data_IF_900513051737
#
_entry.id   IF_900513051737
#
_cell.length_a   1.000
_cell.length_b   1.000
_cell.length_c   1.000
_cell.angle_alpha   90.00
_cell.angle_beta   90.00
_cell.angle_gamma   90.00
#
_symmetry.space_group_name_H-M   'P 1'
#
loop_
_entity.id
_entity.type
_entity.pdbx_description
1 polymer ?
#
# COMPACT_ATOMS: atom_id res chain seq x y z
N UNK A 1 -0.40 15.14 1.87
CA UNK A 1 0.42 13.82 1.18
C UNK A 1 -0.58 13.09 0.20
N UNK A 2 -0.37 13.15 -0.89
CA UNK A 2 -1.49 12.53 -2.06
C UNK A 2 -1.40 11.39 -2.24
N UNK A 3 -1.89 9.98 -1.53
CA UNK A 3 -2.02 9.09 -1.77
C UNK A 3 -3.06 8.09 -0.72
N UNK A 4 -3.60 7.16 -1.52
CA UNK A 4 -5.08 6.11 -0.55
C UNK A 4 -4.24 5.76 0.54
N UNK A 5 -3.19 5.26 0.37
CA UNK A 5 -2.36 4.26 1.34
C UNK A 5 -0.57 4.91 1.62
N UNK A 6 -0.72 6.12 1.84
CA UNK A 6 0.57 6.39 1.74
C UNK A 6 1.95 6.26 3.06
N UNK A 7 1.92 4.68 3.29
CA UNK A 7 2.74 3.81 4.23
C UNK A 7 3.91 4.24 4.13
N UNK A 8 4.66 4.60 2.81
CA UNK A 8 6.14 4.69 2.47
C UNK A 8 6.55 6.28 2.72
N UNK A 9 5.42 7.56 2.54
CA UNK A 9 5.15 8.88 2.59
C UNK A 9 5.55 8.76 4.04
N UNK A 10 4.66 8.61 5.01
CA UNK A 10 4.73 8.41 6.05
C UNK A 10 6.19 7.61 6.90
N UNK A 11 6.61 6.30 6.67
CA UNK A 11 7.42 6.18 7.04
C UNK A 11 9.30 6.74 6.46
N UNK A 12 9.03 7.35 5.69
CA UNK A 12 9.82 8.63 4.99
C UNK A 12 9.77 9.96 6.12
N UNK A 13 8.96 9.87 6.46
CA UNK A 13 8.40 11.41 7.59
C UNK A 13 8.93 11.15 8.50
N UNK A 14 8.62 9.54 8.88
CA UNK A 14 8.99 9.87 10.91
C UNK A 14 10.74 9.32 10.89
N UNK A 15 11.38 8.93 9.62
CA UNK A 15 12.82 8.83 9.42
C UNK A 15 13.48 10.05 9.31
N UNK A 16 12.65 11.18 8.54
CA UNK A 16 13.28 12.22 8.14
C UNK A 16 13.32 13.30 9.70
N UNK A 17 11.98 13.24 10.67
CA UNK A 17 12.68 13.75 12.07
C UNK A 17 13.43 13.00 12.59
N UNK A 18 13.49 11.98 12.93
CA UNK A 18 14.30 10.40 13.51
C UNK A 18 15.61 11.61 12.60
N UNK A 19 16.35 11.52 11.57
CA UNK A 19 17.74 12.09 10.99
C UNK A 19 17.67 13.53 11.88
N UNK A 20 16.80 14.53 12.06
CA UNK A 20 16.85 15.90 11.72
C UNK A 20 16.57 15.85 13.68
N UNK A 21 17.09 14.79 14.37
CA UNK A 21 16.22 14.91 15.94
C UNK A 21 15.40 15.71 16.30
N UNK A 22 14.38 15.95 15.36
CA UNK A 22 12.99 16.81 15.72
C UNK A 22 11.83 16.17 16.16
N UNK A 23 10.83 16.94 16.15
CA UNK A 23 9.67 16.38 17.02
C UNK A 23 8.59 16.63 15.81
N UNK A 24 7.92 15.11 15.69
CA UNK A 24 7.03 14.96 13.96
C UNK A 24 5.51 15.33 14.65
N UNK A 25 4.99 16.54 13.78
CA UNK A 25 3.70 16.39 13.99
C UNK A 25 2.62 15.18 13.04
N UNK A 26 1.90 15.07 13.20
CA UNK A 26 1.16 13.93 12.83
C UNK A 26 0.59 14.36 10.84
N UNK A 27 0.83 13.56 9.97
CA UNK A 27 1.25 13.99 8.85
C UNK A 27 -0.50 14.53 8.47
N UNK A 28 -0.38 14.82 7.44
CA UNK A 28 -1.78 15.50 6.53
C UNK A 28 -2.38 14.99 5.14
N UNK A 29 -3.07 14.01 5.46
CA UNK A 29 -3.39 12.95 4.27
C UNK A 29 -3.87 14.07 3.32
N UNK A 30 -3.52 14.37 1.87
CA UNK A 30 -3.89 14.99 1.13
C UNK A 30 -5.16 14.24 -0.03
N UNK A 31 -6.63 14.62 0.65
CA UNK A 31 -7.60 13.56 0.35
C UNK A 31 -8.10 14.98 -1.35
N UNK A 32 -7.66 16.07 -1.25
CA UNK A 32 -8.03 16.95 -1.93
C UNK A 32 -8.19 16.99 -3.35
N UNK A 33 -7.81 15.87 -4.16
CA UNK A 33 -7.60 16.09 -5.59
C UNK A 33 -8.34 15.15 -6.46
N UNK A 34 -9.12 14.05 -5.52
CA UNK A 34 -9.88 12.59 -6.51
C UNK A 34 -10.78 12.03 -5.60
N UNK A 35 -10.21 11.95 -3.81
CA UNK A 35 -11.14 11.04 -3.44
C UNK A 35 -12.32 11.61 -2.14
N UNK A 36 -12.35 13.02 -2.33
CA UNK A 36 -12.97 13.83 -1.14
C UNK A 36 -13.36 13.47 0.08
N UNK A 37 -12.28 13.06 0.65
CA UNK A 37 -12.74 12.31 1.88
C UNK A 37 -11.64 12.58 2.89
N UNK A 38 -12.79 13.72 4.00
CA UNK A 38 -11.95 14.71 5.31
C UNK A 38 -11.30 13.67 6.38
N UNK A 39 -11.26 12.56 6.06
CA UNK A 39 -10.73 10.97 7.00
C UNK A 39 -9.47 11.52 7.80
N UNK A 40 -8.66 12.21 6.88
CA UNK A 40 -7.02 11.88 7.20
C UNK A 40 -6.81 10.89 8.01
N UNK A 41 -5.11 11.47 8.41
CA UNK A 41 -4.22 9.90 8.86
C UNK A 41 -5.28 9.48 10.24
N UNK A 42 -5.61 10.79 11.10
CA UNK A 42 -6.48 10.34 12.43
C UNK A 42 -7.84 9.06 12.02
N UNK A 43 -8.78 9.55 11.02
CA UNK A 43 -9.64 8.68 10.41
C UNK A 43 -9.02 7.59 9.85
N UNK A 44 -8.56 7.08 9.71
CA UNK A 44 -7.45 5.46 9.00
C UNK A 44 -6.96 4.29 9.84
N UNK A 45 -5.75 5.12 10.65
CA UNK A 45 -4.56 4.76 11.54
C UNK A 45 -5.15 5.22 13.21
N UNK A 46 -4.90 4.06 13.69
CA UNK A 46 -4.65 4.00 15.34
C UNK A 46 -3.54 4.90 15.99
N UNK A 47 -3.56 6.16 15.83
CA UNK A 47 -3.40 7.40 16.22
C UNK A 47 -2.49 7.07 17.75
N UNK A 48 -3.18 6.73 18.66
CA UNK A 48 -2.74 6.05 19.93
C UNK A 48 -1.12 5.31 19.93
N UNK A 49 -1.89 3.85 19.32
CA UNK A 49 -0.73 3.22 19.05
C UNK A 49 0.65 3.70 18.15
N UNK A 50 0.24 4.24 17.02
CA UNK A 50 1.35 4.96 16.59
C UNK A 50 2.60 5.67 17.05
N UNK A 51 2.04 6.49 18.34
CA UNK A 51 2.51 7.53 19.26
C UNK A 51 3.32 6.13 19.56
N UNK A 52 2.65 5.41 20.66
CA UNK A 52 3.19 4.65 21.66
C UNK A 52 4.33 4.27 21.14
N UNK A 53 4.09 3.01 19.91
CA UNK A 53 4.70 2.13 19.09
C UNK A 53 6.04 2.73 19.03
N UNK A 54 6.49 4.18 18.68
CA UNK A 54 7.38 5.24 18.04
C UNK A 54 8.30 5.94 19.12
N UNK A 55 7.80 5.93 20.33
CA UNK A 55 7.61 6.80 21.45
C UNK A 55 9.47 7.02 21.58
N UNK A 56 10.17 5.83 21.71
CA UNK A 56 11.75 5.89 22.01
C UNK A 56 12.79 5.91 20.52
N UNK A 57 11.70 6.17 19.41
CA UNK A 57 12.19 6.49 18.13
C UNK A 57 11.98 8.05 18.01
N UNK A 58 10.97 8.52 17.77
CA UNK A 58 10.93 9.73 17.72
C UNK A 58 9.63 10.68 18.60
N UNK A 59 10.20 11.60 18.80
CA UNK A 59 8.47 12.13 19.95
C UNK A 59 7.66 12.96 18.54
N UNK A 60 6.22 12.14 18.60
CA UNK A 60 5.72 12.63 17.79
C UNK A 60 3.99 13.30 18.86
N UNK A 61 3.75 14.40 17.88
CA UNK A 61 2.54 14.80 18.06
C UNK A 61 1.67 15.20 17.42
N UNK A 62 -0.08 15.36 17.78
CA UNK A 62 -0.77 15.64 17.09
C UNK A 62 -1.19 16.61 16.10
N UNK A 63 -0.87 17.80 16.96
CA UNK A 63 -0.78 19.30 16.50
C UNK A 63 0.27 20.28 16.86
N UNK A 64 0.98 21.09 15.69
CA UNK A 64 1.80 22.37 16.22
C UNK A 64 1.39 22.77 18.02
N UNK A 65 2.22 22.67 18.22
CA UNK A 65 1.71 23.54 19.99
C UNK A 65 1.75 25.01 19.90
N UNK A 66 0.58 25.26 20.72
CA UNK A 66 0.39 26.75 21.05
C UNK A 66 1.31 27.50 21.56
N UNK A 67 1.51 28.95 21.36
CA UNK A 67 2.70 29.56 22.13
C UNK A 67 1.89 30.62 22.83
N UNK A 68 2.02 30.69 24.25
CA UNK A 68 1.79 31.82 25.09
C UNK A 68 2.61 32.75 24.82
N UNK A 69 1.98 33.95 24.36
CA UNK A 69 3.36 35.11 24.22
C UNK A 69 2.44 36.10 25.32
N UNK A 70 2.68 37.26 26.21
CA UNK A 70 2.18 38.16 27.07
C UNK A 70 0.52 37.91 27.19
N UNK A 71 0.06 36.56 27.10
CA UNK A 71 -1.41 36.51 27.60
C UNK A 71 -2.18 36.15 26.34
N UNK A 72 -1.10 36.16 25.14
CA UNK A 72 -1.87 36.17 23.68
C UNK A 72 -1.46 34.79 23.26
N UNK A 73 -2.61 33.99 23.06
CA UNK A 73 -2.15 32.50 22.10
C UNK A 73 -1.39 32.48 20.80
N UNK A 74 -0.35 32.48 20.43
CA UNK A 74 0.23 32.44 18.80
C UNK A 74 -0.11 31.14 18.51
N UNK A 75 -0.72 30.81 17.42
CA UNK A 75 -0.37 29.76 16.63
C UNK A 75 1.19 29.48 15.72
N UNK A 76 1.68 29.01 15.76
CA UNK A 76 2.61 28.50 15.25
C UNK A 76 2.76 28.32 13.57
N UNK A 77 3.13 28.80 12.51
CA UNK A 77 2.83 28.67 10.99
C UNK A 77 3.82 27.80 10.88
N UNK A 78 4.19 26.51 10.62
CA UNK A 78 5.12 25.82 9.49
C UNK A 78 5.49 26.49 8.18
N UNK A 79 7.22 26.64 8.02
CA UNK A 79 7.67 27.29 7.13
C UNK A 79 7.72 26.15 6.10
N UNK A 80 6.67 26.21 4.75
CA UNK A 80 6.23 25.63 3.77
C UNK A 80 7.81 25.33 3.07
N UNK A 81 8.23 23.82 2.91
CA UNK A 81 9.70 23.31 1.86
C UNK A 81 9.18 22.66 1.06
N UNK A 82 9.89 22.90 -0.13
CA UNK A 82 9.58 21.57 -1.30
C UNK A 82 10.87 20.62 -1.07
N UNK A 83 11.55 19.71 -0.35
CA UNK A 83 12.27 18.66 -0.88
C UNK A 83 12.94 18.17 -1.98
N UNK A 84 13.72 18.12 -2.27
CA UNK A 84 14.60 17.24 -3.79
C UNK A 84 14.17 16.23 -4.00
N UNK A 85 13.71 15.42 -4.90
CA UNK A 85 13.06 14.09 -5.37
C UNK A 85 14.32 13.16 -4.47
N UNK A 86 14.16 12.59 -3.76
CA UNK A 86 15.37 11.34 -3.57
C UNK A 86 16.48 12.27 -2.52
N UNK A 87 15.84 12.87 -1.93
CA UNK A 87 16.80 14.09 -1.34
C UNK A 87 17.93 13.18 -0.08
N UNK A 88 19.18 13.19 -0.11
CA UNK A 88 19.90 12.69 0.81
C UNK A 88 20.02 13.27 2.38
N UNK A 89 20.26 12.28 3.11
CA UNK A 89 20.32 12.53 4.55
C UNK A 89 21.16 13.82 5.04
N UNK A 90 22.18 14.62 4.17
CA UNK A 90 22.91 15.71 4.32
C UNK A 90 22.01 16.72 4.38
N UNK A 91 20.95 16.62 3.50
CA UNK A 91 19.66 17.76 2.86
C UNK A 91 18.93 17.64 4.11
N UNK A 92 18.55 16.98 4.74
CA UNK A 92 17.87 17.00 6.04
C UNK A 92 18.62 17.61 7.26
N UNK A 93 20.16 17.18 7.64
CA UNK A 93 20.75 17.27 8.55
C UNK A 93 21.03 18.85 8.30
N UNK A 94 21.18 19.60 6.86
CA UNK A 94 21.66 20.59 6.88
C UNK A 94 20.66 21.64 6.48
N UNK A 95 19.96 21.67 5.10
CA UNK A 95 19.56 22.90 4.84
C UNK A 95 17.82 23.02 5.58
N UNK A 96 17.29 21.42 5.56
CA UNK A 96 16.21 21.21 6.09
C UNK A 96 15.81 22.42 7.88
N UNK A 97 16.95 21.52 8.56
CA UNK A 97 17.12 21.67 10.16
C UNK A 97 17.56 22.82 10.25
N UNK A 98 18.28 23.58 9.28
CA UNK A 98 18.88 25.05 9.12
C UNK A 98 17.42 25.91 9.06
N UNK A 99 16.38 25.62 8.43
CA UNK A 99 15.13 26.27 8.50
C UNK A 99 14.13 25.92 9.34
N UNK A 100 14.50 24.98 9.90
CA UNK A 100 13.24 24.53 11.05
C UNK A 100 13.90 25.39 12.57
N UNK A 101 15.15 25.67 12.53
CA UNK A 101 16.10 26.41 13.43
C UNK A 101 15.38 27.56 13.27
N UNK A 102 15.80 28.26 12.23
CA UNK A 102 15.46 29.42 11.60
C UNK A 102 13.44 29.67 12.12
N UNK A 103 12.91 28.80 11.87
CA UNK A 103 11.76 29.17 11.70
C UNK A 103 10.58 28.47 12.98
N UNK A 104 11.20 27.68 13.61
CA UNK A 104 10.58 27.12 14.87
C UNK A 104 9.72 25.63 14.16
N UNK A 105 9.03 25.71 12.96
CA UNK A 105 8.54 24.51 12.50
C UNK A 105 8.66 24.72 11.00
N UNK A 106 8.49 23.31 10.48
CA UNK A 106 8.76 23.69 8.51
C UNK A 106 7.70 22.31 8.13
N UNK A 107 7.03 22.69 6.97
CA UNK A 107 5.86 22.03 6.20
C UNK A 107 6.37 21.66 5.24
N UNK A 108 6.98 20.26 4.95
CA UNK A 108 7.72 19.38 3.82
C UNK A 108 6.30 19.00 2.93
N UNK A 109 6.55 19.69 2.01
CA UNK A 109 5.49 19.33 0.81
C UNK A 109 5.84 20.14 -0.83
N UNK A 110 5.37 18.71 -1.80
CA UNK A 110 4.93 17.25 -1.42
C UNK A 110 5.78 16.77 -1.36
N UNK A 111 5.27 15.69 -0.29
CA UNK A 111 6.68 14.78 0.41
C UNK A 111 6.31 13.19 -0.14
N UNK A 112 5.69 12.94 -1.55
CA UNK A 112 6.20 11.94 -2.36
C UNK A 112 7.62 11.71 -2.76
N UNK A 113 8.34 10.41 -2.35
CA UNK A 113 9.79 10.34 -2.73
C UNK A 113 10.90 11.50 -2.71
N UNK A 114 10.34 12.00 -1.30
CA UNK A 114 11.40 13.02 -0.98
C UNK A 114 12.72 12.57 0.03
N UNK A 115 12.83 11.16 0.77
CA UNK A 115 13.97 11.02 0.97
C UNK A 115 14.79 9.73 0.70
N UNK A 116 15.55 9.59 0.16
CA UNK A 116 16.72 8.61 -0.69
C UNK A 116 16.37 7.04 -0.14
N UNK A 117 15.95 6.46 -0.94
CA UNK A 117 15.97 4.94 -0.86
C UNK A 117 16.58 4.46 -0.15
N UNK A 118 17.87 3.92 -0.63
CA UNK A 118 18.80 3.13 -0.33
C UNK A 118 19.62 4.43 0.76
N UNK A 119 20.18 3.79 2.14
CA UNK A 119 20.68 4.44 3.00
C UNK A 119 21.50 3.80 3.69
N UNK A 120 22.67 4.43 4.03
CA UNK A 120 23.74 3.16 4.44
C UNK A 120 24.07 3.45 6.06
N UNK A 121 22.95 3.17 6.73
CA UNK A 121 23.01 3.15 7.99
C UNK A 121 21.34 2.34 8.40
N UNK A 122 21.94 1.23 9.04
CA UNK A 122 20.78 -0.13 9.10
C UNK A 122 19.74 0.18 9.83
N UNK A 123 19.80 0.98 11.31
CA UNK A 123 19.00 1.26 12.22
C UNK A 123 17.84 2.46 11.66
N UNK A 124 18.20 3.02 10.12
CA UNK A 124 17.53 3.92 9.51
C UNK A 124 16.20 3.09 8.95
N UNK A 125 16.65 1.78 8.08
CA UNK A 125 15.88 1.39 7.28
C UNK A 125 14.69 0.22 8.43
N UNK A 126 15.89 -0.04 9.37
CA UNK A 126 14.80 -0.78 10.08
C UNK A 126 13.98 -0.20 10.96
N UNK A 127 14.20 1.49 10.85
CA UNK A 127 12.71 1.91 12.01
C UNK A 127 11.90 2.38 10.69
N UNK A 128 12.43 2.05 9.44
CA UNK A 128 11.14 2.57 8.18
C UNK A 128 9.99 1.00 8.40
N UNK A 129 11.03 -0.25 8.53
CA UNK A 129 10.09 -1.74 8.68
C UNK A 129 9.12 -1.55 10.02
N UNK A 130 10.31 -1.07 11.08
CA UNK A 130 9.11 -0.52 12.69
C UNK A 130 7.95 -0.32 12.23
N UNK A 131 8.03 1.52 11.72
CA UNK A 131 6.95 2.47 10.83
C UNK A 131 6.33 1.53 10.10
N UNK A 132 6.03 0.97 8.87
CA UNK A 132 5.55 0.52 7.88
C UNK A 132 4.46 -0.88 8.44
N UNK A 133 5.37 -1.61 9.35
CA UNK A 133 4.56 -3.07 9.43
C UNK A 133 4.61 -3.26 10.98
N UNK A 134 4.92 -2.22 11.87
CA UNK A 134 4.17 -2.48 13.82
C UNK A 134 3.29 -0.82 13.92
N UNK A 135 3.71 -0.19 13.46
CA UNK A 135 3.46 1.00 13.58
C UNK A 135 2.15 1.83 13.43
N UNK A 136 2.05 1.64 11.84
CA UNK A 136 1.02 1.83 10.92
C UNK A 136 -0.22 0.27 11.35
N UNK A 137 -0.94 1.08 12.24
CA UNK A 137 -2.46 -0.10 12.24
C UNK A 137 -3.19 0.51 12.12
N UNK A 138 -4.49 0.38 11.16
CA UNK A 138 -5.43 0.41 10.81
C UNK A 138 -6.17 0.66 12.18
N UNK A 139 -7.73 1.41 12.27
CA UNK A 139 -8.00 1.78 13.11
C UNK A 139 -9.16 0.41 13.33
N UNK A 140 -9.51 -0.15 14.89
CA UNK A 140 -10.01 -1.57 14.87
C UNK A 140 -11.31 -1.85 14.28
N UNK A 141 -11.71 -0.65 14.05
CA UNK A 141 -13.10 -1.01 13.20
C UNK A 141 -13.15 -1.74 12.05
N UNK A 142 -11.75 -0.69 11.13
CA UNK A 142 -11.36 -1.10 9.37
C UNK A 142 -11.09 -2.70 10.05
N UNK A 143 -9.76 -3.07 10.55
CA UNK A 143 -9.60 -3.75 11.20
C UNK A 143 -11.01 -5.60 10.95
N UNK A 144 -11.56 -5.03 12.12
CA UNK A 144 -12.80 -5.81 12.24
C UNK A 144 -13.56 -6.40 10.76
N UNK A 145 -14.04 -5.63 10.35
CA UNK A 145 -14.72 -5.38 8.96
C UNK A 145 -13.87 -6.03 8.25
N UNK A 146 -12.59 -5.99 7.92
CA UNK A 146 -11.34 -6.19 6.75
C UNK A 146 -11.76 -8.07 7.08
N UNK A 147 -11.55 -8.32 8.71
CA UNK A 147 -11.74 -10.13 8.85
C UNK A 147 -12.81 -10.36 8.64
N UNK A 148 -13.99 -9.64 9.08
CA UNK A 148 -15.14 -9.82 8.84
C UNK A 148 -15.27 -10.85 6.98
N UNK A 149 -15.40 -9.90 6.21
CA UNK A 149 -14.94 -9.96 4.85
C UNK A 149 -13.73 -11.12 4.33
N UNK A 150 -13.14 -11.36 4.82
CA UNK A 150 -12.00 -12.26 4.36
C UNK A 150 -12.65 -13.75 5.13
N UNK A 151 -13.41 -14.02 5.98
CA UNK A 151 -13.76 -14.97 7.03
C UNK A 151 -15.14 -15.77 6.06
N UNK A 152 -15.77 -14.86 5.99
CA UNK A 152 -16.93 -14.90 4.73
C UNK A 152 -16.20 -15.28 3.21
N UNK A 153 -15.59 -14.66 2.44
CA UNK A 153 -14.51 -15.19 1.29
C UNK A 153 -14.31 -16.78 1.51
N UNK A 154 -13.49 -16.99 2.21
CA UNK A 154 -12.64 -17.67 3.17
C UNK A 154 -13.58 -19.70 3.87
N UNK A 155 -15.35 -19.21 4.21
CA UNK A 155 -16.06 -19.91 4.82
C UNK A 155 -16.69 -20.69 2.78
N UNK A 156 -16.24 -19.97 1.98
CA UNK A 156 -16.84 -20.34 0.28
C UNK A 156 -15.51 -21.47 -0.30
N UNK A 157 -14.71 -20.62 0.43
CA UNK A 157 -13.19 -21.72 -0.12
C UNK A 157 -11.80 -20.58 -0.16
N UNK A 158 -10.92 -21.08 -1.02
CA UNK A 158 -9.80 -20.66 -1.04
C UNK A 158 -10.02 -19.05 -2.10
N UNK A 159 -9.56 -17.87 -2.40
CA UNK A 159 -10.01 -16.76 -2.63
C UNK A 159 -8.56 -16.23 -3.11
N UNK A 160 -8.73 -15.28 -4.26
CA UNK A 160 -7.71 -14.68 -4.87
C UNK A 160 -8.42 -13.25 -4.58
N UNK A 161 -7.09 -12.36 -4.91
CA UNK A 161 -7.47 -10.86 -4.76
C UNK A 161 -6.68 -10.34 -5.75
N UNK A 162 -7.45 -8.79 -6.73
CA UNK A 162 -6.86 -8.99 -7.70
C UNK A 162 -6.64 -6.93 -7.48
N UNK A 163 -5.55 -6.13 -7.50
CA UNK A 163 -5.89 -4.77 -7.30
C UNK A 163 -5.65 -4.67 -8.78
N UNK A 164 -6.92 -4.41 -9.65
CA UNK A 164 -6.98 -3.90 -10.73
C UNK A 164 -7.44 -2.02 -10.94
N UNK A 165 -5.89 -1.50 -11.51
CA UNK A 165 -5.62 -0.15 -11.54
C UNK A 165 -6.17 0.51 -12.78
N UNK A 166 -7.39 0.54 -13.05
CA UNK A 166 -7.61 0.87 -14.40
C UNK A 166 -8.97 2.37 -14.31
N UNK A 167 -8.62 2.88 -13.04
CA UNK A 167 -9.21 4.53 -13.26
C UNK A 167 -9.37 5.82 -14.07
N UNK A 168 -9.70 6.59 -14.00
CA UNK A 168 -9.67 7.48 -14.91
C UNK A 168 -7.80 8.25 -15.10
N UNK A 169 -7.69 8.58 -13.56
CA UNK A 169 -6.31 9.27 -13.37
C UNK A 169 -4.97 8.49 -13.77
N UNK A 170 -4.76 7.30 -13.58
CA UNK A 170 -3.76 5.97 -13.73
C UNK A 170 -3.50 6.00 -15.67
N UNK A 171 -4.54 6.06 -16.33
CA UNK A 171 -4.89 5.85 -17.80
C UNK A 171 -4.53 7.26 -18.32
N UNK A 172 -5.32 8.99 -17.52
CA UNK A 172 -4.68 9.99 -17.81
C UNK A 172 -2.99 10.10 -17.93
N UNK A 173 -2.30 9.63 -17.02
CA UNK A 173 -1.63 9.47 -16.78
C UNK A 173 -0.57 8.43 -17.66
N UNK A 174 -0.87 7.50 -17.78
CA UNK A 174 -0.37 6.80 -19.11
C UNK A 174 -0.14 6.69 -20.22
N UNK A 175 -1.07 7.69 -20.46
CA UNK A 175 -1.49 8.53 -21.99
C UNK A 175 -1.77 6.85 -22.92
N UNK A 176 -2.86 6.09 -22.82
CA UNK A 176 -2.93 5.05 -23.60
C UNK A 176 -4.43 5.04 -24.02
N UNK A 177 -5.12 6.11 -24.68
CA UNK A 177 -6.20 6.69 -25.23
C UNK A 177 -6.70 5.61 -26.41
N UNK A 178 -6.25 5.17 -27.35
CA UNK A 178 -6.61 4.38 -28.12
C UNK A 178 -7.31 3.93 -28.18
N UNK A 179 -7.45 2.81 -26.98
CA UNK A 179 -8.53 1.79 -27.02
C UNK A 179 -9.91 2.31 -26.34
N UNK A 180 -10.25 3.39 -26.06
CA UNK A 180 -11.14 4.07 -25.82
C UNK A 180 -11.94 4.90 -26.99
N UNK A 181 -13.24 5.15 -26.59
CA UNK A 181 -14.30 5.67 -28.14
C UNK A 181 -13.57 7.19 -27.80
N UNK A 182 -13.49 8.01 -29.08
CA UNK A 182 -13.44 9.46 -29.65
C UNK A 182 -13.98 10.20 -28.46
N UNK A 183 -14.89 9.87 -27.52
CA UNK A 183 -15.79 10.79 -26.31
C UNK A 183 -14.64 10.81 -25.25
N UNK A 184 -14.79 9.64 -25.42
CA UNK A 184 -13.78 9.05 -23.88
C UNK A 184 -11.95 9.21 -23.66
N UNK A 185 -11.59 9.69 -25.28
CA UNK A 185 -10.73 9.89 -25.34
C UNK A 185 -10.20 11.33 -24.84
N UNK A 186 -11.63 11.91 -24.96
CA UNK A 186 -11.44 13.66 -25.10
C UNK A 186 -11.80 13.77 -23.65
N UNK A 187 -12.12 13.05 -22.92
CA UNK A 187 -12.14 13.14 -21.20
C UNK A 187 -10.70 12.84 -20.59
N UNK A 188 -9.93 11.55 -20.97
CA UNK A 188 -8.55 11.84 -20.54
C UNK A 188 -7.73 12.68 -21.22
N UNK A 189 -8.06 13.05 -22.22
CA UNK A 189 -6.81 14.44 -22.53
C UNK A 189 -7.19 15.38 -21.87
N UNK A 190 -8.09 15.83 -21.76
CA UNK A 190 -8.65 16.98 -20.38
C UNK A 190 -8.14 16.67 -19.38
N UNK A 191 -8.43 15.91 -18.96
CA UNK A 191 -8.01 15.41 -17.26
C UNK A 191 -6.72 15.62 -17.15
N UNK A 192 -6.05 14.99 -18.13
CA UNK A 192 -4.15 14.80 -18.24
C UNK A 192 -3.78 16.77 -18.63
N UNK A 193 -4.37 17.16 -19.52
CA UNK A 193 -3.67 18.64 -19.33
C UNK A 193 -4.19 19.34 -18.19
N UNK A 194 -5.26 19.41 -16.84
CA UNK A 194 -5.28 19.64 -15.74
C UNK A 194 -4.80 18.92 -14.70
N UNK A 195 -3.85 18.06 -14.89
CA UNK A 195 -3.36 17.42 -13.76
C UNK A 195 -1.95 16.74 -13.89
N UNK A 196 -1.46 16.52 -15.13
CA UNK A 196 -0.05 16.21 -15.68
C UNK A 196 0.77 17.37 -16.18
N UNK A 197 2.24 17.38 -16.44
CA UNK A 197 2.98 18.34 -17.09
C UNK A 197 3.02 17.28 -18.22
N UNK A 198 3.00 18.49 -19.17
CA UNK A 198 3.00 18.39 -20.76
C UNK A 198 3.68 17.22 -21.02
N UNK A 199 3.37 16.30 -21.86
CA UNK A 199 4.19 15.17 -22.69
C UNK A 199 3.82 14.53 -23.55
N UNK A 200 4.77 14.34 -24.58
CA UNK A 200 4.54 13.61 -25.75
C UNK A 200 4.52 11.80 -25.51
N UNK A 201 2.66 11.64 -25.51
CA UNK A 201 2.83 10.35 -25.35
C UNK A 201 1.99 9.32 -26.52
N UNK A 202 2.55 8.32 -27.37
CA UNK A 202 2.43 7.82 -28.30
C UNK A 202 1.77 5.72 -27.39
N UNK A 203 0.47 5.79 -28.17
CA UNK A 203 -0.17 4.87 -27.25
C UNK A 203 0.64 3.12 -27.37
N UNK A 204 1.23 3.20 -29.02
CA UNK A 204 2.08 2.12 -29.74
C UNK A 204 3.09 1.91 -29.00
N UNK A 205 3.90 3.16 -28.73
CA UNK A 205 5.10 3.19 -28.37
C UNK A 205 5.15 2.84 -26.42
N UNK A 206 4.13 3.70 -25.78
CA UNK A 206 3.75 2.97 -24.51
C UNK A 206 3.54 1.29 -24.35
N UNK A 207 2.58 1.05 -25.12
CA UNK A 207 2.13 -0.01 -24.75
C UNK A 207 3.68 -0.96 -25.08
N UNK A 208 4.06 -1.07 -26.09
CA UNK A 208 5.38 -1.57 -26.13
C UNK A 208 6.16 -1.89 -25.08
N UNK A 209 6.48 -0.76 -24.54
CA UNK A 209 7.27 -0.81 -23.42
C UNK A 209 6.62 -1.27 -21.65
N UNK A 210 5.48 -1.93 -21.75
CA UNK A 210 4.87 -2.19 -21.01
C UNK A 210 4.08 -0.65 -20.24
N UNK A 211 4.23 -0.09 -20.68
CA UNK A 211 3.55 1.28 -19.98
C UNK A 211 2.31 1.98 -19.57
N UNK A 212 1.35 0.93 -20.46
CA UNK A 212 0.06 1.11 -20.65
C UNK A 212 -0.39 -0.28 -19.26
N UNK A 213 -1.71 0.16 -18.95
CA UNK A 213 -2.10 -0.43 -18.03
C UNK A 213 -2.90 -1.98 -18.56
N UNK A 214 -3.35 -2.83 -17.93
CA UNK A 214 -3.86 -4.06 -18.66
C UNK A 214 -5.06 -3.44 -18.41
N UNK A 215 -5.67 -4.48 -19.27
CA UNK A 215 -7.35 -3.95 -20.09
C UNK A 215 -8.00 -5.38 -18.35
N UNK A 216 -8.94 -5.38 -18.11
CA UNK A 216 -9.70 -6.62 -17.34
C UNK A 216 -9.79 -7.50 -18.09
N UNK A 217 -10.08 -7.35 -19.63
CA UNK A 217 -9.92 -8.72 -20.02
C UNK A 217 -8.36 -9.29 -20.33
N UNK A 218 -7.49 -8.15 -20.59
CA UNK A 218 -6.11 -9.06 -20.43
C UNK A 218 -5.67 -9.35 -18.77
N UNK A 219 -5.83 -9.12 -17.89
CA UNK A 219 -5.99 -9.51 -17.30
C UNK A 219 -6.86 -11.18 -16.73
N UNK A 220 -8.12 -11.41 -16.96
CA UNK A 220 -8.51 -12.69 -17.24
C UNK A 220 -8.09 -13.57 -17.66
N UNK A 221 -7.09 -13.32 -19.61
CA UNK A 221 -6.82 -14.07 -19.95
C UNK A 221 -5.03 -14.40 -19.57
N UNK A 222 -4.84 -13.39 -18.73
CA UNK A 222 -3.78 -13.86 -18.12
C UNK A 222 -4.15 -15.28 -17.03
N UNK A 223 -4.87 -14.91 -16.29
CA UNK A 223 -5.42 -16.25 -15.38
C UNK A 223 -5.86 -17.03 -16.00
N UNK A 224 -6.38 -17.46 -17.06
CA UNK A 224 -7.15 -18.44 -17.64
C UNK A 224 -6.19 -19.42 -18.22
N UNK A 225 -4.78 -18.44 -18.88
CA UNK A 225 -3.57 -19.17 -19.36
C UNK A 225 -2.52 -20.31 -17.98
N UNK A 226 -2.80 -19.28 -17.17
CA UNK A 226 -1.88 -20.08 -15.47
C UNK A 226 -2.66 -21.15 -15.20
N UNK A 227 -4.31 -21.04 -16.18
CA UNK A 227 -4.95 -22.63 -15.21
C UNK A 227 -5.98 -21.87 -14.32
N UNK A 228 -6.46 -20.77 -14.09
CA UNK A 228 -7.57 -20.28 -13.27
C UNK A 228 -8.54 -20.98 -14.56
N UNK A 229 -9.91 -21.27 -13.40
CA UNK A 229 -11.24 -21.42 -14.32
C UNK A 229 -12.35 -20.48 -13.65
N UNK A 230 -13.03 -20.82 -13.99
CA UNK A 230 -14.45 -19.88 -14.05
C UNK A 230 -14.88 -20.01 -12.52
N UNK A 231 -14.59 -21.19 -11.98
CA UNK A 231 -14.75 -21.20 -10.24
C UNK A 231 -13.78 -20.55 -9.29
N UNK A 232 -12.57 -19.57 -9.89
CA UNK A 232 -12.23 -19.21 -9.07
C UNK A 232 -12.86 -17.74 -8.80
N UNK A 233 -12.66 -18.26 -7.04
CA UNK A 233 -13.42 -16.90 -6.14
C UNK A 233 -12.43 -15.44 -6.47
N UNK A 234 -12.99 -14.66 -6.26
CA UNK A 234 -11.99 -12.97 -7.09
C UNK A 234 -12.67 -11.99 -6.21
N UNK A 235 -11.66 -11.14 -5.38
CA UNK A 235 -11.97 -10.68 -4.67
C UNK A 235 -11.48 -9.30 -5.43
N UNK A 236 -12.05 -7.96 -5.92
CA UNK A 236 -12.00 -7.02 -6.72
C UNK A 236 -11.32 -5.51 -5.95
N UNK A 237 -10.35 -5.60 -5.52
CA UNK A 237 -9.85 -3.95 -5.30
C UNK A 237 -9.33 -2.94 -6.40
N UNK A 238 -10.48 -2.06 -6.58
CA UNK A 238 -9.95 -1.18 -7.35
C UNK A 238 -11.11 0.14 -7.39
N UNK A 239 -11.06 0.98 -7.61
CA UNK A 239 -11.85 2.55 -7.59
C UNK A 239 -12.94 2.46 -8.81
N UNK A 240 -13.30 3.55 -9.28
CA UNK A 240 -14.42 3.41 -10.19
C UNK A 240 -13.20 3.08 -11.64
N UNK A 241 -13.79 2.33 -12.34
CA UNK A 241 -12.90 1.77 -13.48
C UNK A 241 -13.52 2.78 -14.63
N UNK A 242 -12.37 3.45 -15.77
CA UNK A 242 -13.08 4.58 -17.08
C UNK A 242 -13.28 3.37 -18.25
N UNK A 243 -14.46 3.71 -18.26
CA UNK A 243 -15.64 2.87 -19.38
C UNK A 243 -16.55 1.44 -18.38
N UNK A 244 -16.19 1.45 -17.51
CA UNK A 244 -17.30 0.43 -16.64
C UNK A 244 -17.57 -0.63 -17.42
N UNK A 245 -18.74 -1.17 -17.41
CA UNK A 245 -18.93 -2.41 -18.30
C UNK A 245 -18.79 -2.98 -19.47
N UNK A 246 -18.13 -1.82 -20.20
CA UNK A 246 -17.48 -2.46 -21.24
C UNK A 246 -16.49 -2.86 -21.37
N UNK A 247 -15.51 -2.58 -20.36
CA UNK A 247 -14.56 -3.48 -20.02
C UNK A 247 -14.68 -4.27 -19.34
N UNK A 248 -15.75 -4.77 -18.08
CA UNK A 248 -15.56 -5.68 -16.81
C UNK A 248 -16.07 -6.94 -17.56
N UNK A 249 -17.56 -6.74 -18.27
CA UNK A 249 -17.92 -7.49 -19.24
C UNK A 249 -17.28 -8.68 -19.98
N UNK A 250 -16.45 -8.54 -20.38
CA UNK A 250 -15.74 -10.07 -20.57
C UNK A 250 -14.59 -10.61 -19.41
N UNK A 251 -14.02 -9.86 -18.64
CA UNK A 251 -13.30 -10.26 -17.39
C UNK A 251 -14.28 -11.16 -16.42
N UNK A 252 -15.95 -10.94 -16.47
CA UNK A 252 -16.74 -11.11 -15.74
C UNK A 252 -17.73 -12.56 -16.15
N UNK A 253 -17.51 -12.78 -17.52
CA UNK A 253 -17.85 -13.92 -18.27
C UNK A 253 -16.35 -14.90 -18.65
N UNK A 254 -15.41 -14.35 -18.18
CA UNK A 254 -13.96 -15.67 -17.55
C UNK A 254 -14.21 -15.96 -16.55
N UNK A 255 -14.37 -15.27 -15.10
CA UNK A 255 -15.03 -15.34 -14.01
C UNK A 255 -15.68 -14.90 -13.62
N UNK A 256 -17.16 -15.61 -13.00
CA UNK A 256 -18.33 -15.07 -12.51
C UNK A 256 -18.61 -14.88 -10.96
N UNK A 257 -17.59 -15.32 -10.58
CA UNK A 257 -17.43 -15.36 -9.10
C UNK A 257 -16.18 -13.91 -8.49
N UNK A 258 -16.98 -13.00 -9.00
CA UNK A 258 -16.20 -11.70 -8.70
C UNK A 258 -17.01 -10.79 -7.24
N UNK A 259 -16.55 -10.72 -6.63
CA UNK A 259 -16.81 -9.80 -5.36
C UNK A 259 -15.66 -8.81 -5.15
N UNK A 260 -15.88 -7.56 -3.82
CA UNK A 260 -15.55 -6.34 -3.29
C UNK A 260 -16.14 -6.22 -2.16
N UNK A 261 -14.97 -4.76 -1.16
CA UNK A 261 -16.08 -4.91 0.04
C UNK A 261 -17.73 -5.06 0.06
N UNK A 262 -17.76 -3.77 -0.88
CA UNK A 262 -19.55 -3.30 -1.07
C UNK A 262 -20.42 -3.98 -1.53
N UNK A 263 -19.64 -5.76 -1.69
CA UNK A 263 -20.80 -7.20 -2.21
C UNK A 263 -20.61 -8.15 -1.15
N UNK A 264 -19.88 -7.94 -0.21
CA UNK A 264 -19.66 -9.23 0.54
C UNK A 264 -20.13 -8.35 2.15
N UNK A 265 -20.02 -6.73 2.39
CA UNK A 265 -20.37 -6.49 3.54
C UNK A 265 -22.18 -5.93 3.24
N UNK A 266 -23.16 -6.77 3.70
CA UNK A 266 -24.31 -6.86 4.26
C UNK A 266 -24.62 -6.00 5.10
N UNK A 267 -23.68 -5.64 5.94
CA UNK A 267 -24.34 -4.37 7.46
C UNK A 267 -24.16 -3.39 6.69
N UNK A 268 -23.78 -2.72 5.57
CA UNK A 268 -23.52 -1.12 5.65
C UNK A 268 -22.87 -0.23 6.10
N UNK A 269 -21.73 -0.58 7.39
CA UNK A 269 -20.99 -0.11 8.17
C UNK A 269 -19.65 0.12 7.31
N UNK A 270 -19.86 0.37 6.04
CA UNK A 270 -19.35 1.02 5.29
C UNK A 270 -20.13 2.63 5.22
N UNK A 271 -21.05 2.71 4.94
CA UNK A 271 -21.92 3.64 4.75
C UNK A 271 -21.70 3.92 2.98
N UNK A 272 -22.76 5.25 3.00
CA UNK A 272 -22.33 5.68 1.09
C UNK A 272 -20.81 5.85 0.94
N UNK A 273 -19.93 5.89 2.53
CA UNK A 273 -18.86 6.75 1.67
C UNK A 273 -17.86 5.09 1.42
N UNK A 274 -18.31 4.40 0.43
CA UNK A 274 -17.16 2.83 -0.05
C UNK A 274 -16.26 3.30 -0.97
N UNK A 275 -16.36 4.25 -1.57
CA UNK A 275 -14.63 5.28 -2.28
C UNK A 275 -14.09 6.00 -1.71
N UNK A 276 -13.91 5.53 -0.32
CA UNK A 276 -12.86 6.39 0.59
C UNK A 276 -11.72 5.91 0.78
N UNK A 277 -11.32 6.63 1.60
CA UNK A 277 -9.71 5.87 2.23
C UNK A 277 -10.14 5.04 2.96
N UNK A 278 -11.32 4.51 3.74
CA UNK A 278 -12.08 3.27 4.75
C UNK A 278 -11.65 2.89 3.80
N UNK A 279 -12.45 2.54 2.11
CA UNK A 279 -12.81 1.75 1.61
C UNK A 279 -11.25 0.98 1.35
N UNK A 280 -10.44 2.19 1.24
CA UNK A 280 -9.26 1.68 0.33
C UNK A 280 -8.48 0.91 1.14
N UNK A 281 -7.81 1.00 2.31
CA UNK A 281 -7.75 0.35 3.50
C UNK A 281 -8.24 -1.00 3.94
N UNK A 282 -9.78 -1.03 4.09
CA UNK A 282 -10.17 -2.35 3.90
C UNK A 282 -9.64 -3.13 2.63
N UNK A 283 -9.47 -2.71 1.52
CA UNK A 283 -9.06 -3.69 0.42
C UNK A 283 -7.98 -3.89 0.40
N UNK A 284 -7.05 -2.70 1.55
CA UNK A 284 -5.47 -3.36 1.59
C UNK A 284 -5.71 -4.42 2.36
N UNK A 285 -6.56 -4.36 3.48
CA UNK A 285 -6.27 -5.94 4.39
C UNK A 285 -7.20 -7.13 3.87
N UNK A 286 -7.67 -6.61 2.76
CA UNK A 286 -8.66 -8.16 2.50
C UNK A 286 -7.75 -8.63 1.26
N UNK A 287 -6.75 -8.00 0.87
CA UNK A 287 -5.75 -8.54 -0.02
C UNK A 287 -4.10 -8.82 0.64
N UNK A 288 -3.94 -7.89 2.03
CA UNK A 288 -2.84 -9.13 2.11
C UNK A 288 -3.03 -10.38 2.92
N UNK A 289 -4.30 -10.37 2.81
CA UNK A 289 -5.03 -11.37 3.86
C UNK A 289 -5.38 -12.89 2.59
N UNK A 290 -5.60 -12.73 1.72
CA UNK A 290 -5.76 -13.43 0.46
C UNK A 290 -4.71 -14.48 0.24
N UNK A 291 -5.30 -15.40 -0.16
CA UNK A 291 -4.15 -16.74 -0.69
C UNK A 291 -3.59 -16.30 -1.61
N UNK A 292 -3.94 -15.48 -2.33
CA UNK A 292 -2.72 -15.18 -3.83
C UNK A 292 -3.34 -13.68 -4.35
N UNK A 293 -2.25 -12.78 -4.71
CA UNK A 293 -3.00 -11.65 -4.92
C UNK A 293 -1.93 -11.40 -5.77
N UNK A 294 -2.64 -10.29 -6.92
CA UNK A 294 -2.40 -9.83 -8.08
C UNK A 294 -2.89 -8.21 -8.31
N UNK A 295 -1.13 -7.75 -8.41
CA UNK A 295 -1.68 -6.19 -9.04
C UNK A 295 -1.54 -6.20 -10.32
N UNK A 296 -2.30 -5.25 -10.94
CA UNK A 296 -2.36 -5.05 -12.18
C UNK A 296 -1.51 -4.32 -13.16
N UNK A 297 -0.96 -3.25 -12.05
CA UNK A 297 -0.25 -1.94 -12.49
C UNK A 297 0.88 -1.64 -11.91
N UNK A 298 2.07 -1.61 -11.79
CA UNK A 298 3.31 -2.04 -11.38
C UNK A 298 4.29 -0.20 -11.51
N UNK A 299 3.63 0.69 -11.91
CA UNK A 299 3.83 1.71 -11.65
C UNK A 299 3.62 2.48 -10.61
N UNK A 300 3.96 3.76 -10.09
CA UNK A 300 3.67 4.77 -8.90
C UNK A 300 2.62 4.36 -8.50
N UNK A 301 2.13 3.15 -8.32
CA UNK A 301 1.02 2.72 -6.94
C UNK A 301 1.52 2.56 -5.76
N UNK A 302 1.45 3.02 -4.66
CA UNK A 302 1.87 3.26 -3.42
C UNK A 302 0.96 2.08 -2.79
N UNK A 303 -0.41 1.52 -3.68
CA UNK A 303 -1.13 0.37 -2.59
C UNK A 303 -0.27 -0.86 -2.77
N UNK A 304 -0.14 -1.05 -4.25
CA UNK A 304 0.60 -2.33 -4.63
C UNK A 304 1.58 -2.39 -4.30
N UNK A 305 2.55 -1.59 -4.20
CA UNK A 305 4.00 -1.50 -3.79
C UNK A 305 3.69 -1.94 -2.69
N UNK A 306 3.47 -1.52 -1.36
CA UNK A 306 3.24 -1.31 -0.13
C UNK A 306 2.81 -2.86 0.19
N UNK A 307 1.71 -3.26 -0.67
CA UNK A 307 1.10 -4.45 -0.46
C UNK A 307 2.41 -5.98 -0.62
N UNK A 308 2.80 -5.78 -1.97
CA UNK A 308 3.59 -6.38 -1.97
C UNK A 308 4.78 -6.78 -1.14
N UNK A 309 5.52 -5.47 -0.31
CA UNK A 309 6.51 -5.88 0.46
C UNK A 309 5.90 -6.53 1.36
N UNK A 310 4.23 -5.70 1.99
CA UNK A 310 3.71 -5.73 3.51
C UNK A 310 3.49 -7.57 3.35
N UNK A 311 2.99 -8.48 2.17
CA UNK A 311 2.91 -9.53 1.72
C UNK A 311 4.24 -10.16 1.97
N UNK A 312 4.99 -9.88 1.45
CA UNK A 312 6.62 -10.39 1.51
C UNK A 312 7.20 -10.76 2.95
N UNK A 313 6.86 -9.79 3.88
CA UNK A 313 6.98 -8.95 5.59
C UNK A 313 6.41 -10.09 6.06
N UNK A 314 5.22 -10.24 6.31
CA UNK A 314 4.08 -11.31 6.30
C UNK A 314 4.12 -12.75 5.51
N UNK A 315 5.35 -13.79 5.72
CA UNK A 315 5.80 -14.36 5.68
C UNK A 315 5.29 -14.93 3.98
N UNK A 316 6.42 -14.29 3.46
CA UNK A 316 6.07 -14.30 1.98
C UNK A 316 5.27 -15.22 0.98
N UNK A 317 3.91 -14.30 1.54
CA UNK A 317 2.73 -14.86 0.68
C UNK A 317 3.08 -14.76 -1.42
N UNK A 318 1.87 -15.91 -1.33
CA UNK A 318 1.82 -16.11 -2.63
C UNK A 318 1.29 -14.80 -3.75
N UNK A 319 2.26 -13.92 -4.70
CA UNK A 319 1.56 -13.10 -5.83
C UNK A 319 2.15 -13.51 -7.03
N UNK A 320 1.51 -13.01 -7.70
CA UNK A 320 1.21 -13.27 -9.24
C UNK A 320 1.80 -11.44 -9.89
N UNK A 321 2.89 -11.66 -10.32
CA UNK A 321 3.04 -9.75 -10.61
C UNK A 321 3.51 -10.25 -11.99
N UNK A 322 2.66 -9.69 -13.06
CA UNK A 322 2.10 -9.68 -14.80
C UNK A 322 3.44 -8.96 -14.83
N UNK A 323 4.61 -9.15 -15.97
CA UNK A 323 5.35 -8.47 -16.69
C UNK A 323 4.82 -7.88 -18.03
N UNK A 324 4.33 -6.54 -17.56
CA UNK A 324 3.33 -5.98 -18.64
C UNK A 324 4.39 -5.70 -19.66
N UNK A 325 5.80 -5.38 -19.81
CA UNK A 325 6.51 -5.49 -21.44
C UNK A 325 7.12 -6.48 -21.67
N UNK A 326 7.11 -8.21 -20.93
CA UNK A 326 7.54 -9.03 -21.40
C UNK A 326 5.79 -9.54 -22.15
N UNK A 327 4.67 -9.62 -21.36
CA UNK A 327 3.31 -9.72 -22.06
C UNK A 327 2.78 -8.94 -23.14
N UNK A 328 3.56 -7.44 -23.50
CA UNK A 328 2.88 -6.32 -24.18
C UNK A 328 3.53 -7.25 -25.79
N UNK A 329 4.06 -7.79 -26.50
CA UNK A 329 4.03 -8.41 -27.53
C UNK A 329 3.20 -9.34 -27.76
N UNK A 330 3.28 -10.19 -26.92
CA UNK A 330 2.09 -11.57 -26.57
C UNK A 330 0.60 -10.63 -27.37
N UNK A 331 0.12 -9.92 -26.23
CA UNK A 331 -1.49 -9.07 -26.40
C UNK A 331 -1.30 -8.39 -27.84
N UNK A 332 -0.17 -7.52 -28.38
CA UNK A 332 0.26 -6.93 -29.58
C UNK A 332 -0.50 -8.11 -30.88
N UNK A 333 0.42 -9.34 -30.71
CA UNK A 333 0.32 -10.24 -31.61
C UNK A 333 -0.97 -10.55 -32.31
N UNK A 334 -2.01 -10.90 -30.64
CA UNK A 334 -2.91 -11.18 -30.33
C UNK A 334 -4.39 -10.37 -31.07
N UNK A 335 -3.95 -9.11 -30.84
CA UNK A 335 -4.76 -7.97 -31.13
C UNK A 335 -5.07 -7.69 -32.71
N UNK A 336 -3.62 -8.64 -33.82
CA UNK A 336 -3.40 -8.76 -34.88
C UNK A 336 -3.76 -9.98 -35.32
N UNK A 337 -4.58 -10.59 -34.79
CA UNK A 337 -5.14 -11.79 -35.09
C UNK A 337 -4.49 -13.14 -35.12
N UNK A 338 -3.14 -13.18 -34.28
CA UNK A 338 -2.18 -13.98 -34.47
C UNK A 338 -2.80 -14.84 -33.30
N UNK A 339 -3.15 -15.58 -32.81
CA UNK A 339 -3.63 -16.37 -31.55
C UNK A 339 -2.93 -17.63 -31.32
N UNK A 340 -1.88 -18.67 -32.21
CA UNK A 340 -1.25 -19.56 -32.22
C UNK A 340 -0.46 -19.66 -30.99
N UNK A 341 -0.41 -20.36 -29.75
CA UNK A 341 0.15 -20.65 -28.78
C UNK A 341 0.34 -19.43 -28.28
N UNK A 342 -0.70 -18.56 -27.76
CA UNK A 342 -1.21 -17.30 -26.82
C UNK A 342 -0.86 -17.62 -25.20
N UNK A 343 -1.93 -19.12 -25.01
CA UNK A 343 -1.72 -19.82 -23.74
C UNK A 343 -0.44 -19.99 -23.14
N UNK A 344 0.71 -20.48 -23.92
CA UNK A 344 1.66 -20.98 -23.46
C UNK A 344 2.73 -19.71 -23.05
N UNK A 345 2.51 -18.94 -24.29
CA UNK A 345 3.30 -17.98 -24.30
C UNK A 345 3.02 -16.89 -23.08
N UNK A 346 2.18 -16.76 -22.48
CA UNK A 346 1.70 -16.21 -21.35
C UNK A 346 2.37 -16.45 -19.70
N UNK A 347 2.20 -17.92 -20.15
CA UNK A 347 2.37 -19.05 -19.27
C UNK A 347 3.56 -18.99 -18.91
N UNK A 348 4.46 -19.04 -19.94
CA UNK A 348 5.94 -19.19 -19.83
C UNK A 348 6.55 -17.34 -19.48
N UNK A 349 5.98 -16.51 -19.47
CA UNK A 349 6.24 -15.41 -18.99
C UNK A 349 5.90 -14.96 -17.46
N UNK A 350 4.71 -15.44 -17.58
CA UNK A 350 4.58 -15.49 -16.00
C UNK A 350 5.22 -16.53 -14.89
N UNK A 351 5.45 -17.25 -15.07
CA UNK A 351 6.00 -18.63 -14.50
C UNK A 351 7.78 -18.23 -14.25
N UNK A 352 8.30 -17.32 -15.21
CA UNK A 352 9.77 -16.15 -14.94
C UNK A 352 9.84 -15.52 -13.83
N UNK A 353 8.65 -15.03 -13.63
CA UNK A 353 8.66 -14.18 -12.13
C UNK A 353 8.36 -14.79 -11.03
N UNK A 354 8.88 -14.19 -10.05
CA UNK A 354 8.88 -14.57 -8.49
C UNK A 354 7.80 -13.91 -7.93
N UNK A 355 6.70 -15.42 -7.40
CA UNK A 355 5.47 -15.56 -6.88
C UNK A 355 5.87 -14.86 -5.14
N UNK A 356 6.36 -14.52 -4.74
CA UNK A 356 6.33 -13.48 -3.78
C UNK A 356 7.22 -14.23 -2.58
N UNK A 357 8.18 -15.35 -3.36
CA UNK A 357 10.00 -15.63 -2.29
C UNK A 357 10.56 -15.03 -1.99
N UNK A 358 11.73 -14.86 -1.07
CA UNK A 358 12.84 -14.29 -0.72
C UNK A 358 13.50 -13.96 -1.62
N UNK A 359 14.27 -12.94 -1.95
CA UNK A 359 14.62 -12.72 -3.61
C UNK A 359 15.40 -11.09 -3.27
N UNK A 360 16.85 -11.01 -3.74
CA UNK A 360 17.41 -9.94 -3.35
C UNK A 360 16.85 -8.88 -4.40
N UNK A 361 16.79 -7.57 -3.58
CA UNK A 361 15.85 -6.56 -4.40
C UNK A 361 16.95 -5.72 -5.22
N UNK A 362 16.96 -5.76 -6.38
CA UNK A 362 17.50 -5.30 -8.14
C UNK A 362 16.96 -3.91 -8.04
N UNK A 363 17.74 -2.61 -8.37
CA UNK A 363 17.17 -1.40 -8.89
C UNK A 363 16.53 -1.34 -10.24
N UNK A 364 15.72 -0.94 -10.88
CA UNK A 364 14.87 0.24 -9.90
C UNK A 364 13.94 -0.55 -8.90
N UNK A 365 14.06 -1.72 -8.14
CA UNK A 365 12.83 -2.26 -7.02
C UNK A 365 13.19 -1.33 -6.04
N UNK A 366 11.85 -0.93 -5.04
CA UNK A 366 11.81 0.14 -4.48
C UNK A 366 11.81 -1.12 -2.82
N UNK A 367 12.90 -0.44 -1.97
CA UNK A 367 12.80 -1.33 -0.71
C UNK A 367 10.96 -1.24 0.01
N UNK A 368 10.03 -0.28 -0.32
CA UNK A 368 9.30 -0.97 -0.17
C UNK A 368 8.03 -1.78 -0.32
N UNK A 369 8.80 -1.94 -2.08
CA UNK A 369 7.77 -3.30 -2.64
C UNK A 369 8.43 -4.90 -2.27
N UNK A 370 9.96 -4.55 -1.51
CA UNK A 370 10.96 -5.48 -1.24
C UNK A 370 11.62 -5.22 0.02
N UNK A 371 11.25 -5.16 1.15
CA UNK A 371 12.56 -4.96 2.22
C UNK A 371 13.38 -5.84 2.63
N UNK A 372 13.37 -6.77 1.73
CA UNK A 372 14.47 -7.64 2.25
C UNK A 372 16.15 -7.11 2.12
N UNK A 373 17.02 -7.43 2.77
CA UNK A 373 17.31 -8.11 4.06
C UNK A 373 17.00 -7.30 5.62
N UNK A 374 16.50 -5.98 5.13
CA UNK A 374 16.94 -4.93 6.12
C UNK A 374 15.67 -5.33 7.00
N UNK A 375 14.60 -5.86 7.15
CA UNK A 375 13.46 -5.42 7.70
C UNK A 375 13.70 -7.04 8.21
N UNK A 376 14.26 -8.21 7.92
CA UNK A 376 14.24 -9.45 8.43
C UNK A 376 15.33 -9.67 9.10
N UNK A 377 15.44 -10.69 9.98
CA UNK A 377 16.41 -11.21 10.70
C UNK A 377 17.00 -12.38 9.52
N UNK A 378 18.72 -12.44 10.25
CA UNK A 378 19.29 -13.13 9.41
C UNK A 378 19.96 -14.25 9.90
N UNK A 379 20.00 -15.38 8.93
CA UNK A 379 20.40 -16.82 9.90
C UNK A 379 21.40 -17.06 10.04
N UNK A 380 22.67 -16.01 8.88
CA UNK A 380 23.91 -16.06 8.88
C UNK A 380 24.50 -14.77 8.84
N UNK A 381 24.26 -14.31 9.72
CA UNK A 381 24.68 -12.58 9.63
C UNK A 381 26.37 -12.56 10.84
N UNK A 382 27.52 -11.44 9.68
CA UNK A 382 28.25 -11.32 9.94
C UNK A 382 27.94 -10.35 11.19
N UNK A 383 26.97 -9.04 11.18
CA UNK A 383 26.36 -8.68 12.46
C UNK A 383 25.46 -9.49 13.32
N UNK A 384 26.09 -9.35 14.71
CA UNK A 384 25.06 -10.06 15.85
C UNK A 384 23.67 -9.80 16.17
N UNK A 385 23.80 -8.21 16.17
CA UNK A 385 22.32 -7.60 16.05
C UNK A 385 21.75 -7.73 14.70
N UNK A 386 21.93 -7.93 13.79
CA UNK A 386 21.44 -9.12 12.29
C UNK A 386 20.48 -10.80 12.69
N UNK A 387 21.46 -10.74 13.69
CA UNK A 387 21.10 -12.42 13.76
C UNK A 387 19.64 -12.92 14.37
N UNK A 388 19.05 -14.16 13.71
CA UNK A 388 17.44 -14.42 14.06
C UNK A 388 18.18 -15.05 15.14
N UNK A 389 16.84 -15.02 16.28
CA UNK A 389 16.46 -15.06 17.39
C UNK A 389 16.66 -16.99 17.52
N UNK A 390 17.08 -17.36 18.21
CA UNK A 390 17.66 -19.13 18.42
C UNK A 390 16.59 -19.60 18.25
N UNK A 391 15.24 -19.16 18.89
CA UNK A 391 13.97 -19.50 19.15
C UNK A 391 12.93 -20.21 18.02
N UNK A 392 12.46 -21.03 17.98
CA UNK A 392 11.47 -21.63 16.81
C UNK A 392 10.40 -20.56 16.70
N UNK A 393 10.36 -19.43 16.21
CA UNK A 393 9.46 -18.67 15.96
C UNK A 393 7.70 -18.89 16.17
N UNK A 394 7.66 -19.91 15.27
CA UNK A 394 6.34 -20.74 15.23
C UNK A 394 5.65 -21.02 17.09
N UNK A 395 6.36 -21.54 18.21
CA UNK A 395 6.37 -21.53 19.38
C UNK A 395 6.18 -20.02 20.21
N UNK A 396 6.82 -19.17 19.82
CA UNK A 396 6.71 -17.82 20.41
C UNK A 396 5.14 -17.42 19.73
N UNK A 397 4.80 -17.53 18.43
CA UNK A 397 3.79 -17.22 17.90
C UNK A 397 2.40 -18.24 18.67
N UNK A 398 2.64 -19.41 18.87
CA UNK A 398 1.64 -20.25 19.20
C UNK A 398 1.73 -19.64 20.32
N UNK A 399 2.19 -19.97 21.92
CA UNK A 399 2.00 -19.13 22.90
C UNK A 399 1.58 -17.96 22.84
N UNK A 400 1.76 -16.82 21.98
CA UNK A 400 1.13 -15.44 21.95
C UNK A 400 -0.26 -15.64 22.15
N UNK A 401 -0.48 -16.61 20.94
CA UNK A 401 -1.96 -16.72 20.23
C UNK A 401 -3.05 -17.59 21.76
N UNK A 402 -2.27 -18.23 22.21
CA UNK A 402 -2.86 -18.98 23.52
C UNK A 402 -3.22 -17.76 24.38
N UNK A 403 -2.01 -16.99 24.99
CA UNK A 403 -2.47 -16.02 25.86
C UNK A 403 -3.75 -15.30 25.16
N UNK A 404 -3.76 -14.44 24.46
CA UNK A 404 -4.81 -13.85 23.78
C UNK A 404 -6.01 -14.70 24.08
N UNK A 405 -6.31 -15.82 24.12
CA UNK A 405 -7.68 -16.72 23.59
C UNK A 405 -7.98 -17.57 25.22
N UNK A 406 -6.98 -17.07 26.34
CA UNK A 406 -7.45 -17.09 27.80
C UNK A 406 -7.79 -15.95 28.53
N UNK A 407 -7.40 -14.99 27.63
CA UNK A 407 -7.93 -13.58 28.70
C UNK A 407 -9.26 -12.80 28.98
N UNK A 408 -10.36 -13.78 29.02
CA UNK A 408 -11.73 -13.17 28.80
C UNK A 408 -12.63 -14.36 29.14
N UNK A 409 -12.26 -14.37 30.82
CA UNK A 409 -13.75 -15.14 31.40
C UNK A 409 -12.93 -15.15 33.02
N UNK A 410 -13.13 -15.12 33.86
CA UNK A 410 -14.73 -14.03 34.57
C UNK A 410 -14.56 -13.37 35.66
N UNK A 411 -15.30 -12.31 36.28
CA UNK A 411 -15.22 -11.14 37.15
C UNK A 411 -15.41 -12.23 38.51
N UNK A 412 -14.45 -11.50 39.64
CA UNK A 412 -14.79 -11.26 41.30
C UNK A 412 -15.54 -12.16 42.08
N UNK A 413 -14.93 -12.96 42.89
CA UNK A 413 -15.50 -13.69 43.95
C UNK A 413 -14.37 -13.12 45.34
N UNK A 414 -15.05 -12.51 46.21
CA UNK A 414 -14.83 -12.06 47.84
C UNK A 414 -14.93 -13.00 48.25
N UNK A 415 -13.89 -13.32 49.69
CA UNK A 415 -13.76 -13.70 50.81
C UNK A 415 -12.73 -12.97 51.81
N UNK A 416 -13.13 -12.16 52.70
CA UNK A 416 -13.00 -11.84 53.97
C UNK A 416 -12.44 -13.31 54.97
N UNK A 417 -11.43 -13.85 55.96
CA UNK A 417 -11.61 -14.06 56.28
C UNK A 417 -10.60 -13.99 57.18
N UNK A 418 -10.48 -13.04 58.72
CA UNK A 418 -9.63 -12.38 59.18
C UNK A 418 -9.21 -13.91 60.49
N UNK A 419 -7.85 -13.95 60.60
CA UNK A 419 -7.67 -14.36 62.25
C UNK A 419 -6.46 -15.11 61.43
N UNK A 420 -5.52 -14.17 62.81
CA UNK A 420 -4.89 -14.45 63.99
C UNK A 420 -3.91 -15.44 64.35
N UNK A 421 -2.87 -15.74 64.10
CA UNK A 421 -1.62 -15.65 65.23
C UNK A 421 -0.76 -14.77 64.94
#
# INVERSE_FOLDING_TARGET
MRCKTCSHQICNAVLAARIMNATLVLPELDANSFWRDESGFQGIYDVEHFINSLRYDVRIVESIPEIKQNGKTKKMKAHQIRPPRDAPISWYTTFALEKMKEHGAIYLTPFSHRLAEEIDYPEYQRLRCRVNYHALRFKPHIMKLSESIVRKLRAQGHFMSIHLRFEMDMLAFAGCFDIFTPKEQKILKKYREENFAEKKLVYSERRAIGKCPLTPEEVGLILRSMGFDNSTRIYLAAGELFGGERFMKPFRSLFPHLENHSTVDSSNELGENTQGLLGSAVDYMVCLLSDIFMPTYDGPSNFANNLLGHRLYYGFRTTLRPDRKALAPIFINRENGRTAGFEEAVRHVMLNTNFGGPHKRVSPESFYTNSWPECFCQTSSLNPADKCPPENILEVLESRMQSEKTGNSDPISSNMTLMAD
#
